data_IF_025139902982
#
_entry.id   IF_025139902982
#
_cell.length_a   1.000
_cell.length_b   1.000
_cell.length_c   1.000
_cell.angle_alpha   90.00
_cell.angle_beta   90.00
_cell.angle_gamma   90.00
#
_symmetry.space_group_name_H-M   'P 1'
#
loop_
_entity.id
_entity.type
_entity.pdbx_description
1 polymer ?
#
# COMPACT_ATOMS: atom_id res chain seq x y z
N UNK A 1 9.14 -4.00 -6.66
CA UNK A 1 8.09 -4.55 -5.33
C UNK A 1 8.64 -5.38 -5.21
N UNK A 2 8.89 -5.40 -3.35
CA UNK A 2 8.92 -6.90 -3.02
C UNK A 2 7.58 -6.94 -2.03
N UNK A 3 8.10 -7.91 -1.20
CA UNK A 3 6.94 -8.81 -0.61
C UNK A 3 6.79 -10.26 -1.11
N UNK A 4 5.99 -11.45 0.48
CA UNK A 4 5.88 -12.52 0.14
C UNK A 4 4.92 -12.93 -0.55
N UNK A 5 3.55 -11.96 0.32
CA UNK A 5 2.53 -11.80 0.34
C UNK A 5 1.86 -11.81 -1.37
N UNK A 6 1.95 -12.14 -2.50
CA UNK A 6 1.78 -11.57 -3.58
C UNK A 6 0.44 -12.20 -4.56
N UNK A 7 -0.33 -11.60 -4.82
CA UNK A 7 -2.21 -12.45 -5.27
C UNK A 7 -1.87 -12.84 -6.20
N UNK A 8 -2.20 -13.58 -6.50
CA UNK A 8 -2.34 -14.52 -7.99
C UNK A 8 -3.60 -13.58 -8.72
N UNK A 9 -3.31 -13.19 -9.67
CA UNK A 9 -4.09 -12.16 -10.30
C UNK A 9 -5.45 -13.12 -10.91
N UNK A 10 -5.27 -14.68 -11.81
CA UNK A 10 -6.13 -14.83 -12.15
C UNK A 10 -6.99 -15.79 -11.22
N UNK A 11 -6.85 -15.60 -9.58
CA UNK A 11 -8.43 -16.02 -8.52
C UNK A 11 -9.05 -14.70 -8.43
N UNK A 12 -8.04 -13.35 -8.26
CA UNK A 12 -8.36 -12.48 -7.58
C UNK A 12 -9.94 -11.95 -8.35
N UNK A 13 -10.76 -12.38 -8.14
CA UNK A 13 -12.50 -11.62 -8.77
C UNK A 13 -12.60 -10.31 -8.77
N UNK A 14 -12.84 -9.40 -9.33
CA UNK A 14 -12.73 -7.79 -9.82
C UNK A 14 -12.87 -7.28 -8.52
N UNK A 15 -13.92 -7.59 -7.51
CA UNK A 15 -13.99 -7.04 -6.61
C UNK A 15 -13.05 -6.90 -5.45
N UNK A 16 -12.34 -7.94 -5.66
CA UNK A 16 -10.95 -8.08 -4.98
C UNK A 16 -9.82 -7.47 -5.24
N UNK A 17 -9.24 -7.48 -6.61
CA UNK A 17 -8.94 -6.95 -7.37
C UNK A 17 -8.92 -5.32 -7.40
N UNK A 18 -10.02 -4.82 -7.24
CA UNK A 18 -10.31 -3.30 -6.68
C UNK A 18 -9.94 -2.82 -5.30
N UNK A 19 -10.04 -3.69 -4.12
CA UNK A 19 -9.81 -3.52 -3.21
C UNK A 19 -8.29 -3.33 -2.79
N UNK A 20 -7.75 -4.57 -3.19
CA UNK A 20 -6.43 -4.60 -3.47
C UNK A 20 -5.44 -3.74 -4.30
N UNK A 21 -6.27 -2.99 -5.36
CA UNK A 21 -5.78 -1.82 -6.12
C UNK A 21 -6.00 -0.65 -5.25
N UNK A 22 -6.88 -0.43 -4.53
CA UNK A 22 -7.52 0.63 -3.32
C UNK A 22 -6.10 0.86 -2.46
N UNK A 23 -5.82 -0.43 -1.66
CA UNK A 23 -4.42 -0.46 -0.80
C UNK A 23 -3.43 -0.18 -1.38
N UNK A 24 -3.15 -1.05 -2.41
CA UNK A 24 -2.09 -0.74 -2.78
C UNK A 24 -1.55 0.91 -3.42
N UNK A 25 -2.72 1.69 -3.52
CA UNK A 25 -2.81 2.85 -4.06
C UNK A 25 -2.35 3.58 -2.60
N UNK A 26 -3.35 3.48 -1.72
CA UNK A 26 -2.95 4.24 -0.43
C UNK A 26 -1.84 4.02 0.26
N UNK A 27 -1.38 3.02 0.33
CA UNK A 27 0.25 2.70 0.53
C UNK A 27 0.78 3.63 -0.21
N UNK A 28 1.26 3.86 -1.59
CA UNK A 28 1.84 4.62 -2.78
C UNK A 28 1.83 6.14 -1.72
N UNK A 29 0.50 6.42 -1.65
CA UNK A 29 -0.19 7.55 -1.62
C UNK A 29 0.55 8.23 -0.33
N UNK A 30 0.62 7.13 0.74
CA UNK A 30 1.36 7.44 2.36
C UNK A 30 2.49 7.96 1.98
N UNK A 31 3.26 7.37 1.83
CA UNK A 31 4.76 7.21 0.91
C UNK A 31 4.75 8.21 0.16
N UNK A 32 4.27 8.79 -0.72
CA UNK A 32 4.18 9.88 -1.50
C UNK A 32 4.16 11.16 -0.36
N UNK A 33 3.19 11.33 0.62
CA UNK A 33 2.66 12.29 1.27
C UNK A 33 3.79 12.63 3.08
N UNK A 34 4.38 11.23 3.05
CA UNK A 34 4.80 11.71 4.60
C UNK A 34 6.53 11.37 4.27
N UNK A 35 7.03 10.85 2.97
CA UNK A 35 8.45 10.82 2.89
C UNK A 35 8.83 11.06 1.93
N UNK A 36 7.89 11.91 0.52
CA UNK A 36 8.14 12.19 -0.74
C UNK A 36 8.39 11.29 -1.54
N UNK A 37 8.36 11.57 -2.84
CA UNK A 37 7.93 11.02 -4.13
C UNK A 37 9.35 9.43 -4.56
N UNK A 38 10.07 9.94 -4.29
CA UNK A 38 11.00 8.34 -3.96
C UNK A 38 10.53 7.77 -3.16
N UNK A 39 10.37 7.84 -1.64
CA UNK A 39 9.37 6.67 -0.68
C UNK A 39 8.58 5.91 -1.32
N UNK A 40 7.82 6.01 -2.67
CA UNK A 40 7.23 5.23 -3.87
C UNK A 40 7.83 4.32 -4.25
N UNK A 41 9.27 4.28 -4.39
CA UNK A 41 9.93 3.13 -4.89
C UNK A 41 10.08 1.37 -3.69
N UNK A 42 9.55 2.09 -2.50
CA UNK A 42 9.63 1.09 -1.25
C UNK A 42 8.17 0.74 -1.40
N UNK A 43 7.49 0.90 -1.79
CA UNK A 43 5.83 0.58 -2.00
C UNK A 43 5.85 -1.31 -2.32
N UNK A 44 5.16 -2.40 -1.43
CA UNK A 44 5.25 -3.78 -1.41
C UNK A 44 4.35 -4.39 -0.94
N UNK A 45 4.28 -5.38 -1.39
CA UNK A 45 2.96 -6.36 -1.14
C UNK A 45 2.48 -6.71 0.35
N UNK A 46 3.63 -6.76 1.78
CA UNK A 46 3.12 -7.11 2.87
C UNK A 46 2.40 -5.63 3.56
N UNK A 47 2.97 -4.54 3.13
CA UNK A 47 2.55 -3.36 3.51
C UNK A 47 0.63 -3.47 3.16
N UNK A 48 0.06 -3.66 2.38
CA UNK A 48 -0.72 -3.95 1.94
C UNK A 48 -1.78 -4.85 2.97
N UNK A 49 -0.84 -6.37 3.20
CA UNK A 49 -1.64 -6.48 4.27
C UNK A 49 -1.96 -5.83 5.61
N UNK A 50 -0.79 -5.25 6.29
CA UNK A 50 -1.24 -4.51 7.44
C UNK A 50 -1.89 -3.24 6.76
N UNK A 51 -2.70 -2.93 5.73
CA UNK A 51 -3.57 -1.86 5.62
C UNK A 51 -4.66 -2.67 5.82
N UNK A 52 -5.06 -3.25 5.10
CA UNK A 52 -6.12 -4.19 4.81
C UNK A 52 -6.39 -4.71 6.51
N UNK A 53 -5.40 -5.47 7.35
CA UNK A 53 -5.71 -5.98 8.49
C UNK A 53 -6.23 -4.31 9.88
N UNK A 54 -5.63 -3.45 9.46
CA UNK A 54 -6.09 -2.75 10.59
C UNK A 54 -7.06 -1.49 9.64
N UNK A 55 -7.60 -1.67 8.55
CA UNK A 55 -8.96 -1.00 7.85
C UNK A 55 -9.93 -2.28 8.42
N UNK A 56 -9.85 -3.64 8.63
CA UNK A 56 -10.50 -4.91 9.48
C UNK A 56 -10.73 -4.33 10.41
N UNK A 57 -10.01 -4.12 11.62
CA UNK A 57 -9.78 -3.89 12.68
C UNK A 57 -10.61 -2.12 13.68
N UNK A 58 -11.08 -1.32 12.54
CA UNK A 58 -11.35 -1.07 12.85
C UNK A 58 -12.91 -0.24 13.24
N UNK A 59 -12.98 0.65 14.20
CA UNK A 59 -14.77 1.03 14.24
C UNK A 59 -15.58 0.84 13.68
N UNK A 60 -16.57 -0.13 12.85
CA UNK A 60 -17.55 -0.15 11.54
C UNK A 60 -18.20 1.74 11.87
N UNK A 61 -18.15 1.83 12.57
CA UNK A 61 -18.90 3.75 13.04
C UNK A 61 -17.77 4.49 12.71
N UNK A 62 -16.94 4.71 12.34
CA UNK A 62 -15.48 5.32 12.22
C UNK A 62 -15.45 6.35 11.08
N UNK A 63 -15.03 7.05 11.24
CA UNK A 63 -14.96 7.46 9.23
C UNK A 63 -14.36 6.75 8.42
N UNK A 64 -15.14 6.29 7.28
CA UNK A 64 -14.61 5.37 6.29
C UNK A 64 -13.19 5.68 5.83
N UNK A 65 -11.73 4.71 6.19
CA UNK A 65 -10.51 5.15 5.84
C UNK A 65 -9.86 5.32 4.48
N UNK A 66 -11.16 5.79 3.43
CA UNK A 66 -11.14 5.86 2.42
C UNK A 66 -10.81 7.56 1.17
N UNK A 67 -10.02 7.26 0.32
CA UNK A 67 -10.17 9.17 -0.23
C UNK A 67 -10.04 9.28 -1.33
N UNK A 68 -11.10 9.76 -2.13
CA UNK A 68 -10.43 10.05 -3.69
C UNK A 68 -9.15 10.25 -4.18
N UNK A 69 -8.46 9.55 -4.60
CA UNK A 69 -6.70 9.63 -5.48
C UNK A 69 -7.71 10.25 -6.92
N UNK A 70 -6.77 11.55 -6.92
CA UNK A 70 -5.93 11.77 -8.34
C UNK A 70 -6.02 10.88 -9.04
N UNK A 71 -5.94 11.49 -10.54
CA UNK A 71 -4.89 10.47 -12.09
C UNK A 71 -3.81 10.11 -11.60
N UNK A 72 -3.76 8.81 -12.18
CA UNK A 72 -2.39 8.55 -11.78
C UNK A 72 -1.87 7.68 -12.83
N UNK A 73 -0.49 7.79 -13.69
CA UNK A 73 -0.43 6.68 -14.22
C UNK A 73 -0.34 5.06 -14.82
N UNK A 74 -0.35 4.80 -13.33
CA UNK A 74 -0.46 3.27 -13.37
C UNK A 74 -1.98 2.48 -13.09
N UNK A 75 -2.84 4.39 -13.35
CA UNK A 75 -4.31 3.53 -13.06
C UNK A 75 -4.57 3.97 -14.72
N UNK A 76 -3.43 4.37 -16.02
CA UNK A 76 -4.33 4.98 -16.72
C UNK A 76 -4.89 6.29 -16.87
N UNK A 77 -4.51 6.73 -15.94
CA UNK A 77 -4.99 8.67 -15.67
C UNK A 77 -6.14 8.39 -14.98
N UNK A 78 -6.98 7.30 -14.58
CA UNK A 78 -8.42 7.69 -13.77
C UNK A 78 -7.37 7.61 -12.28
N UNK A 79 -8.99 8.23 -11.77
CA UNK A 79 -9.48 8.25 -10.38
C UNK A 79 -9.53 6.93 -10.00
N UNK A 80 -9.67 7.15 -8.68
CA UNK A 80 -10.07 6.01 -7.51
C UNK A 80 -10.17 6.30 -6.22
N UNK A 81 -11.00 5.33 -5.74
CA UNK A 81 -11.45 5.52 -4.39
C UNK A 81 -10.20 4.62 -3.39
N UNK A 82 -9.22 5.07 -2.60
CA UNK A 82 -8.24 4.47 -2.23
C UNK A 82 -7.95 4.56 -0.39
N UNK A 83 -7.47 3.81 0.05
CA UNK A 83 -7.13 3.48 1.33
C UNK A 83 -6.35 4.81 1.98
N UNK A 84 -6.91 5.37 3.32
CA UNK A 84 -6.60 6.14 3.90
C UNK A 84 -6.26 6.18 5.20
N UNK A 85 -5.84 7.16 5.85
CA UNK A 85 -5.71 6.90 7.61
C UNK A 85 -4.46 6.35 7.76
N UNK A 86 -5.04 5.80 9.22
CA UNK A 86 -4.15 5.17 10.39
C UNK A 86 -3.48 3.58 9.49
N UNK A 87 -4.24 2.92 8.83
CA UNK A 87 -3.73 1.44 8.40
C UNK A 87 -3.05 1.85 7.29
N UNK A 88 -3.13 2.71 6.28
CA UNK A 88 -2.15 3.34 4.89
C UNK A 88 -0.97 4.04 5.71
N UNK A 89 -0.85 4.55 6.43
CA UNK A 89 0.49 5.22 7.29
C UNK A 89 0.76 3.84 8.03
N UNK A 90 0.44 3.41 8.42
CA UNK A 90 1.08 2.43 8.83
C UNK A 90 1.67 1.36 7.71
N UNK A 91 1.14 1.17 7.26
CA UNK A 91 1.88 -0.07 5.81
C UNK A 91 2.94 0.69 5.45
N UNK A 92 2.76 2.23 5.31
CA UNK A 92 4.01 2.94 4.92
C UNK A 92 5.16 2.85 5.50
N UNK A 93 5.41 3.27 6.91
CA UNK A 93 6.12 2.67 8.13
C UNK A 93 7.28 1.33 8.25
N UNK A 94 6.13 0.39 8.09
CA UNK A 94 6.48 -0.78 7.78
C UNK A 94 7.69 -1.05 6.29
N UNK A 95 6.61 -0.51 5.45
CA UNK A 95 7.24 -0.30 4.40
C UNK A 95 8.77 0.18 3.75
N UNK A 96 8.89 0.97 4.78
CA UNK A 96 10.49 1.67 5.30
C UNK A 96 10.93 1.00 5.83
N UNK A 97 10.50 0.47 6.93
CA UNK A 97 11.32 -0.60 7.74
C UNK A 97 12.29 -1.88 6.93
N UNK A 98 11.19 -1.91 6.59
CA UNK A 98 11.53 -3.47 5.40
C UNK A 98 12.42 -3.23 4.38
N UNK A 99 12.42 -1.96 3.41
CA UNK A 99 13.20 -1.45 2.69
C UNK A 99 14.96 -1.56 3.51
N UNK A 100 14.78 -0.95 4.66
CA UNK A 100 15.83 -0.46 4.91
C UNK A 100 16.36 -1.91 5.93
N UNK A 101 16.29 -2.39 5.89
CA UNK A 101 16.48 -4.19 6.45
C UNK A 101 17.01 -4.63 5.39
N UNK A 102 15.98 -4.79 4.11
CA UNK A 102 16.56 -5.43 2.68
C UNK A 102 17.98 -4.69 2.18
N UNK A 103 18.01 -3.51 2.02
CA UNK A 103 18.95 -3.05 1.74
C UNK A 103 20.49 -3.02 2.71
N UNK A 104 20.02 -2.96 4.05
CA UNK A 104 20.76 -3.71 4.75
C UNK A 104 21.75 -5.18 4.75
N UNK A 105 20.82 -6.28 4.62
CA UNK A 105 20.81 -7.52 4.10
C UNK A 105 21.73 -7.56 2.55
N UNK A 106 21.05 -6.89 1.54
CA UNK A 106 21.95 -6.75 0.37
C UNK A 106 23.39 -6.32 0.11
N UNK A 107 23.44 -5.40 1.33
CA UNK A 107 24.90 -4.80 1.62
C UNK A 107 25.76 -5.83 1.91
N UNK A 108 25.62 -6.72 3.31
CA UNK A 108 25.80 -8.02 3.86
C UNK A 108 26.03 -8.94 2.65
N UNK A 109 25.33 -9.44 1.88
CA UNK A 109 25.27 -10.57 1.05
C UNK A 109 26.42 -10.08 -0.06
N UNK A 110 26.59 -8.94 -0.89
CA UNK A 110 27.50 -8.48 -1.72
C UNK A 110 26.61 -9.00 -3.10
#
# INVERSE_FOLDING_TARGET
>A
MFGIVRPCRHRLGEKLTAQWTAHLCGLCLALRGDHGQLARIVTNYDGLLISVLTEAQADPAGPTGRRTAGPCPLRGMRTASVAHGEGARLAAAVSLVLASAKVRDHVADG
#
